data_IF_217225280054
#
_entry.id   IF_217225280054
#
_cell.length_a   1.000
_cell.length_b   1.000
_cell.length_c   1.000
_cell.angle_alpha   90.00
_cell.angle_beta   90.00
_cell.angle_gamma   90.00
#
_symmetry.space_group_name_H-M   'P 1'
#
loop_
_entity.id
_entity.type
_entity.pdbx_description
1 polymer ?
#
# COMPACT_ATOMS: atom_id res chain seq x y z
N UNK A 1 -15.26 26.00 34.62
CA UNK A 1 -14.26 25.59 33.58
C UNK A 1 -13.20 24.71 33.35
N UNK A 2 -12.31 25.87 34.39
CA UNK A 2 -10.43 24.56 34.99
C UNK A 2 -10.84 23.31 35.41
N UNK A 3 -12.01 23.65 36.80
CA UNK A 3 -12.03 22.41 37.54
C UNK A 3 -12.85 21.17 36.85
N UNK A 4 -13.34 21.39 35.59
CA UNK A 4 -13.82 20.55 34.90
C UNK A 4 -13.26 19.64 33.49
N UNK A 5 -11.76 20.77 33.09
CA UNK A 5 -10.94 20.14 32.56
C UNK A 5 -9.94 19.53 33.20
N UNK A 6 -9.37 20.22 34.10
CA UNK A 6 -8.60 18.99 34.95
C UNK A 6 -8.90 17.56 35.71
N UNK A 7 -10.04 17.63 36.01
CA UNK A 7 -11.09 16.06 35.78
C UNK A 7 -11.16 15.30 35.00
N UNK A 8 -11.03 15.87 33.81
CA UNK A 8 -11.17 15.12 32.10
C UNK A 8 -9.94 14.83 31.90
N UNK A 9 -8.89 15.65 32.19
CA UNK A 9 -7.52 14.94 32.32
C UNK A 9 -6.87 13.90 33.38
N UNK A 10 -7.57 13.89 34.20
CA UNK A 10 -7.44 13.06 35.05
C UNK A 10 -7.63 12.20 35.17
N UNK A 11 -8.83 11.31 34.33
CA UNK A 11 -9.07 10.34 34.14
C UNK A 11 -7.75 9.27 32.80
N UNK A 12 -7.98 8.32 33.17
CA UNK A 12 -6.58 7.45 33.37
C UNK A 12 -6.21 7.03 31.89
N UNK A 13 -7.59 7.51 30.88
CA UNK A 13 -7.52 6.91 29.37
C UNK A 13 -7.05 8.41 28.54
N UNK A 14 -7.52 9.78 29.27
CA UNK A 14 -6.89 10.94 29.09
C UNK A 14 -5.49 11.20 29.28
N UNK A 15 -5.43 10.73 30.30
CA UNK A 15 -4.03 11.15 31.28
C UNK A 15 -2.98 10.15 30.23
N UNK A 16 -3.21 9.35 29.81
CA UNK A 16 -2.55 7.90 28.97
C UNK A 16 -2.42 8.75 27.35
N UNK A 17 -3.38 8.96 26.79
CA UNK A 17 -3.08 9.70 25.65
C UNK A 17 -2.36 11.08 25.43
N UNK A 18 -2.90 12.02 26.62
CA UNK A 18 -1.87 13.04 26.24
C UNK A 18 -0.53 12.95 27.08
N UNK A 19 -0.02 11.51 27.50
CA UNK A 19 1.39 11.39 27.61
C UNK A 19 2.12 10.92 26.86
N UNK A 20 1.26 9.81 26.16
CA UNK A 20 1.69 9.14 24.56
C UNK A 20 1.71 10.64 23.47
N UNK A 21 0.73 11.85 23.54
CA UNK A 21 1.34 12.42 22.44
C UNK A 21 2.70 13.62 23.06
N UNK A 22 2.28 13.53 24.20
CA UNK A 22 4.20 13.94 25.16
C UNK A 22 5.57 13.27 24.28
N UNK A 23 5.32 12.53 24.71
CA UNK A 23 5.84 11.35 24.37
C UNK A 23 6.20 11.62 22.44
N UNK A 24 5.24 11.70 21.63
CA UNK A 24 5.46 11.64 20.41
C UNK A 24 6.21 13.17 20.12
N UNK A 25 5.42 13.90 20.87
CA UNK A 25 6.40 15.18 20.54
C UNK A 25 7.93 15.36 20.73
N UNK A 26 8.28 14.73 22.28
CA UNK A 26 9.71 14.98 23.00
C UNK A 26 10.56 13.87 21.94
N UNK A 27 9.90 13.03 21.24
CA UNK A 27 10.82 12.26 20.50
C UNK A 27 10.76 12.25 18.71
N UNK A 28 10.49 13.82 18.26
CA UNK A 28 10.30 14.39 17.11
C UNK A 28 9.50 13.45 16.19
N UNK A 29 8.25 13.26 16.62
CA UNK A 29 7.32 13.19 16.14
C UNK A 29 6.72 13.81 14.95
N UNK A 30 6.17 14.75 14.82
CA UNK A 30 6.08 15.53 14.09
C UNK A 30 6.81 15.43 12.53
N UNK A 31 8.19 15.76 12.91
CA UNK A 31 9.65 15.50 11.72
C UNK A 31 10.07 14.55 11.43
N UNK A 32 9.79 13.41 12.19
CA UNK A 32 9.74 12.09 11.48
C UNK A 32 8.51 11.34 10.23
N UNK A 33 7.42 12.20 10.96
CA UNK A 33 6.10 12.46 9.95
C UNK A 33 6.37 12.89 8.95
N UNK A 34 7.05 14.53 8.67
CA UNK A 34 6.88 15.22 7.72
C UNK A 34 8.36 14.24 6.86
N UNK A 35 9.27 13.62 7.27
CA UNK A 35 10.16 13.16 6.64
C UNK A 35 9.56 12.18 5.94
N UNK A 36 9.12 11.43 6.80
CA UNK A 36 8.53 9.76 5.90
C UNK A 36 7.21 10.33 4.60
N UNK A 37 6.42 11.46 4.63
CA UNK A 37 5.85 12.08 4.23
C UNK A 37 6.78 12.11 2.89
N UNK A 38 7.60 13.36 2.97
CA UNK A 38 8.61 13.96 1.76
C UNK A 38 9.05 12.69 1.31
N UNK A 39 9.76 11.47 1.61
CA UNK A 39 10.21 10.42 1.21
C UNK A 39 9.30 9.25 0.51
N UNK A 40 7.75 9.19 1.05
CA UNK A 40 6.98 8.85 0.56
C UNK A 40 6.37 9.33 -1.01
N UNK A 41 6.34 10.61 -1.23
CA UNK A 41 6.25 10.88 -2.34
C UNK A 41 7.19 11.30 -3.94
N UNK A 42 8.75 11.18 -2.96
CA UNK A 42 10.37 11.08 -3.83
C UNK A 42 9.73 9.32 -4.52
N UNK A 43 9.50 8.83 -3.63
CA UNK A 43 9.18 7.11 -3.88
C UNK A 43 8.09 6.95 -4.92
N UNK A 44 7.37 7.88 -4.72
CA UNK A 44 6.21 7.12 -5.68
C UNK A 44 6.42 7.47 -7.06
N UNK A 45 7.17 8.41 -7.28
CA UNK A 45 7.27 8.38 -9.46
C UNK A 45 7.97 7.44 -9.91
N UNK A 46 9.35 6.67 -8.88
CA UNK A 46 10.10 5.86 -9.76
C UNK A 46 9.18 4.48 -9.41
N UNK A 47 8.40 4.23 -7.95
CA UNK A 47 7.66 3.14 -7.89
C UNK A 47 6.42 3.21 -9.14
N UNK A 48 5.89 4.40 -9.79
CA UNK A 48 4.98 4.42 -10.89
C UNK A 48 5.75 3.97 -12.00
N UNK A 49 6.90 4.65 -12.24
CA UNK A 49 7.20 4.15 -13.59
C UNK A 49 8.22 3.16 -13.39
N UNK A 50 8.13 1.87 -12.66
CA UNK A 50 8.44 0.77 -12.53
C UNK A 50 7.63 0.48 -12.68
N UNK A 51 5.97 0.54 -11.91
CA UNK A 51 5.09 -0.65 -12.16
C UNK A 51 3.99 -0.12 -13.45
N UNK A 52 4.50 0.74 -14.50
CA UNK A 52 3.97 1.36 -15.54
C UNK A 52 4.64 0.18 -16.37
N UNK A 53 6.21 -0.11 -16.20
CA UNK A 53 6.77 -0.44 -17.38
C UNK A 53 6.60 -2.19 -16.80
N UNK A 54 6.34 -2.39 -15.52
CA UNK A 54 5.78 -3.89 -15.67
C UNK A 54 4.12 -4.36 -16.15
N UNK A 55 3.06 -3.19 -16.26
CA UNK A 55 2.29 -3.37 -16.83
C UNK A 55 2.54 -3.26 -18.55
N UNK A 56 3.39 -2.86 -18.76
CA UNK A 56 3.55 -2.49 -20.13
C UNK A 56 4.19 -3.75 -21.08
N UNK A 57 5.31 -4.38 -20.08
CA UNK A 57 5.49 -5.84 -20.48
C UNK A 57 5.08 -6.60 -20.33
N UNK A 58 3.87 -6.66 -19.38
CA UNK A 58 2.64 -7.72 -19.04
C UNK A 58 1.86 -7.52 -20.50
N UNK A 59 1.17 -6.39 -20.43
CA UNK A 59 0.35 -6.24 -21.37
C UNK A 59 0.78 -6.40 -23.38
N UNK A 60 1.45 -6.15 -23.26
CA UNK A 60 2.35 -5.94 -24.94
C UNK A 60 3.13 -7.34 -24.97
N UNK A 61 3.83 -7.76 -23.91
CA UNK A 61 4.70 -9.00 -24.16
C UNK A 61 3.72 -11.02 -23.69
N UNK A 62 3.60 -10.46 -22.06
CA UNK A 62 3.29 -11.36 -21.62
C UNK A 62 2.12 -12.15 -21.69
N UNK A 63 0.81 -10.90 -22.06
CA UNK A 63 -0.49 -11.09 -21.87
C UNK A 63 -0.81 -9.80 -22.76
N UNK A 64 -0.71 -10.60 -23.90
CA UNK A 64 -1.40 -9.19 -24.83
C UNK A 64 -2.99 -9.33 -25.13
N UNK A 65 -3.43 -10.46 -24.84
CA UNK A 65 -4.59 -10.95 -24.34
C UNK A 65 -5.69 -10.03 -23.43
N UNK A 66 -5.09 -9.66 -22.63
CA UNK A 66 -5.51 -8.42 -21.50
C UNK A 66 -5.41 -7.22 -22.19
N UNK A 67 -4.61 -6.95 -22.79
CA UNK A 67 -5.11 -5.58 -23.76
C UNK A 67 -5.95 -4.73 -24.61
N UNK A 68 -6.09 -6.52 -25.54
CA UNK A 68 -7.50 -6.66 -26.45
C UNK A 68 -8.67 -6.21 -25.22
N UNK A 69 -9.13 -6.97 -24.26
CA UNK A 69 -10.15 -7.03 -22.99
C UNK A 69 -10.08 -5.51 -22.75
N UNK A 70 -8.80 -4.98 -22.19
CA UNK A 70 -8.86 -3.53 -21.35
C UNK A 70 -9.44 -2.89 -22.86
N UNK A 71 -9.11 -2.70 -23.97
CA UNK A 71 -9.50 -1.78 -25.34
C UNK A 71 -11.20 -2.00 -25.67
N UNK A 72 -11.96 -3.26 -25.45
CA UNK A 72 -12.74 -3.46 -25.58
C UNK A 72 -13.71 -3.16 -24.23
N UNK A 73 -13.56 -3.29 -23.10
CA UNK A 73 -13.73 -2.70 -21.92
C UNK A 73 -14.15 -1.18 -22.09
N UNK A 74 -12.96 0.03 -23.03
CA UNK A 74 -12.83 1.35 -23.08
C UNK A 74 -14.32 2.10 -24.80
N UNK A 75 -14.03 0.61 -25.49
CA UNK A 75 -14.88 0.89 -26.12
C UNK A 75 -16.76 0.67 -25.94
N UNK A 76 -16.57 -0.16 -25.12
CA UNK A 76 -18.79 -0.48 -24.27
C UNK A 76 -18.52 0.65 -23.48
N UNK A 77 -17.82 1.28 -22.49
CA UNK A 77 -18.23 2.27 -21.87
C UNK A 77 -18.27 3.55 -22.84
N UNK A 78 -17.74 4.12 -23.43
CA UNK A 78 -17.83 5.53 -24.15
C UNK A 78 -19.21 5.00 -25.07
N UNK A 79 -19.58 4.17 -25.59
CA UNK A 79 -20.72 3.79 -26.52
C UNK A 79 -19.80 4.16 -28.53
N UNK A 80 -18.46 4.75 -28.35
CA UNK A 80 -18.38 5.11 -29.54
C UNK A 80 -17.11 4.56 -30.09
N UNK A 81 -17.28 3.59 -30.76
CA UNK A 81 -16.16 2.42 -31.48
C UNK A 81 -15.10 2.96 -32.08
N UNK A 82 -15.28 4.47 -32.55
CA UNK A 82 -14.02 5.09 -33.36
C UNK A 82 -13.10 5.84 -31.93
N UNK A 83 -13.93 6.54 -30.97
CA UNK A 83 -13.40 7.00 -29.72
C UNK A 83 -12.54 6.06 -28.81
N UNK A 84 -13.30 5.04 -28.75
CA UNK A 84 -12.73 3.78 -28.38
C UNK A 84 -11.37 3.34 -29.10
N UNK A 85 -11.18 2.89 -29.95
CA UNK A 85 -9.95 2.62 -30.32
C UNK A 85 -9.20 3.74 -30.29
N UNK A 86 -9.29 5.05 -30.78
CA UNK A 86 -8.28 6.11 -30.37
C UNK A 86 -7.71 5.68 -28.87
N UNK A 87 -8.62 5.70 -28.13
CA UNK A 87 -8.27 5.30 -27.00
C UNK A 87 -7.05 4.51 -26.41
N UNK A 88 -7.45 3.27 -26.55
CA UNK A 88 -6.78 2.04 -26.88
C UNK A 88 -5.81 1.60 -27.77
N UNK A 89 -5.67 2.32 -28.66
CA UNK A 89 -4.83 2.44 -29.41
C UNK A 89 -3.17 3.71 -28.69
N UNK A 90 -3.74 4.72 -28.57
CA UNK A 90 -3.17 5.27 -27.39
C UNK A 90 -2.10 4.63 -26.21
N UNK A 91 -3.22 3.88 -25.35
CA UNK A 91 -2.70 3.20 -24.21
C UNK A 91 -1.71 2.15 -24.70
N UNK A 92 -2.02 1.65 -25.62
CA UNK A 92 -1.43 0.37 -26.42
C UNK A 92 0.22 1.02 -26.98
N UNK A 93 0.52 2.05 -27.65
CA UNK A 93 1.80 2.70 -28.17
C UNK A 93 2.08 3.03 -26.67
N UNK A 94 1.41 4.04 -26.00
CA UNK A 94 2.38 4.17 -24.47
C UNK A 94 3.01 3.55 -23.73
N UNK A 95 2.18 2.27 -23.50
CA UNK A 95 2.99 0.94 -22.61
C UNK A 95 3.95 0.22 -23.59
N UNK A 96 3.71 0.31 -24.83
CA UNK A 96 4.98 -0.14 -25.68
C UNK A 96 6.38 0.55 -25.49
N UNK A 97 6.51 1.63 -25.01
CA UNK A 97 7.49 2.30 -24.65
C UNK A 97 8.15 1.64 -23.09
N UNK A 98 7.80 1.01 -22.62
CA UNK A 98 8.04 0.08 -21.00
C UNK A 98 9.50 0.05 -20.93
N UNK A 99 10.20 -0.13 -22.29
CA UNK A 99 11.60 -1.10 -22.37
C UNK A 99 12.51 0.37 -21.71
N UNK A 100 12.24 1.38 -22.40
CA UNK A 100 13.18 2.56 -21.87
C UNK A 100 12.77 3.07 -20.70
N UNK A 101 11.28 2.78 -20.08
CA UNK A 101 11.35 2.88 -19.00
C UNK A 101 12.18 2.20 -17.62
N UNK A 102 11.96 0.86 -17.65
CA UNK A 102 11.74 -0.45 -16.86
C UNK A 102 13.74 -0.08 -15.77
N UNK A 103 14.44 -0.05 -16.90
CA UNK A 103 16.25 -0.17 -16.42
C UNK A 103 16.14 1.00 -15.82
N UNK A 104 15.71 2.50 -15.93
CA UNK A 104 15.81 3.44 -14.63
C UNK A 104 14.89 3.57 -13.85
N UNK A 105 13.56 3.23 -13.97
CA UNK A 105 12.46 2.65 -13.23
C UNK A 105 13.07 2.02 -12.35
N UNK A 106 13.23 0.75 -12.40
CA UNK A 106 14.01 -0.23 -11.42
C UNK A 106 14.89 0.09 -10.55
N UNK A 107 16.11 0.78 -10.97
CA UNK A 107 16.92 1.25 -10.00
C UNK A 107 16.78 2.43 -9.20
N UNK A 108 16.39 3.70 -10.05
CA UNK A 108 15.24 4.33 -8.99
C UNK A 108 14.06 4.25 -8.11
N UNK A 109 13.80 3.08 -8.33
CA UNK A 109 12.66 2.62 -7.33
C UNK A 109 13.54 2.07 -6.38
N UNK A 110 14.52 1.06 -6.79
CA UNK A 110 15.10 -0.15 -5.59
C UNK A 110 15.95 1.47 -5.12
N UNK A 111 16.92 2.72 -5.37
CA UNK A 111 17.23 4.06 -4.61
C UNK A 111 16.54 4.03 -3.60
N UNK A 112 15.06 5.15 -4.08
CA UNK A 112 14.18 5.56 -3.39
C UNK A 112 13.39 4.54 -2.09
N UNK A 113 12.84 3.61 -2.79
CA UNK A 113 12.32 2.64 -1.61
C UNK A 113 12.96 2.19 -0.55
N UNK A 114 14.44 2.06 -1.24
CA UNK A 114 15.23 1.48 0.02
C UNK A 114 15.45 2.76 1.17
N UNK A 115 15.69 3.95 0.64
CA UNK A 115 16.23 5.12 1.09
C UNK A 115 14.51 5.42 2.26
N UNK A 116 13.08 5.47 1.67
CA UNK A 116 11.66 5.43 2.24
C UNK A 116 12.18 4.32 3.26
N UNK A 117 12.11 3.16 3.12
CA UNK A 117 12.12 2.03 3.91
C UNK A 117 13.13 2.41 5.42
N UNK A 118 13.97 2.58 5.17
CA UNK A 118 15.32 3.20 6.12
C UNK A 118 14.66 4.38 7.13
N UNK A 119 14.29 5.41 6.30
CA UNK A 119 13.64 6.56 7.01
C UNK A 119 12.10 6.06 7.82
N UNK A 120 11.69 4.74 7.35
CA UNK A 120 10.17 5.02 7.82
C UNK A 120 10.69 3.98 9.00
N UNK A 121 11.72 2.89 9.20
CA UNK A 121 11.75 1.70 10.26
C UNK A 121 12.68 2.58 11.09
N UNK A 122 13.48 3.31 10.91
CA UNK A 122 13.96 4.72 11.69
C UNK A 122 12.87 5.27 12.29
N UNK A 123 12.06 5.99 11.94
CA UNK A 123 11.12 6.73 12.60
C UNK A 123 10.41 5.89 13.42
N UNK A 124 9.48 4.83 13.21
CA UNK A 124 9.13 3.40 13.70
C UNK A 124 9.99 3.41 14.99
N UNK A 125 10.56 2.71 14.68
CA UNK A 125 12.42 2.69 15.68
C UNK A 125 12.21 3.42 16.79
N UNK A 126 12.48 4.44 16.66
CA UNK A 126 12.72 5.30 17.57
C UNK A 126 11.63 5.90 18.81
N UNK A 127 9.90 6.13 18.05
CA UNK A 127 8.77 6.19 18.52
C UNK A 127 8.42 4.76 19.74
N UNK A 128 8.65 3.75 18.98
CA UNK A 128 8.85 2.64 20.10
C UNK A 128 10.10 2.25 20.99
N UNK A 129 11.10 2.22 20.97
CA UNK A 129 12.37 1.85 21.52
C UNK A 129 12.18 2.93 23.20
N UNK A 130 12.54 2.60 24.19
CA UNK A 130 12.56 2.45 25.58
C UNK A 130 13.20 3.59 26.00
N UNK A 131 14.04 4.24 25.03
CA UNK A 131 15.09 5.03 25.85
C UNK A 131 15.37 5.44 24.13
N UNK A 132 14.89 7.34 24.27
CA UNK A 132 15.76 8.10 23.08
C UNK A 132 17.24 7.64 22.30
N UNK A 133 17.66 6.49 21.89
CA UNK A 133 18.85 6.54 21.37
C UNK A 133 18.69 6.71 19.97
N UNK A 134 20.37 7.09 19.09
CA UNK A 134 20.01 7.18 17.96
C UNK A 134 20.05 5.49 17.36
N UNK A 135 19.66 5.20 16.35
CA UNK A 135 18.59 3.72 15.93
C UNK A 135 19.86 3.06 15.44
N UNK A 136 20.97 3.58 15.33
CA UNK A 136 21.98 3.48 14.19
C UNK A 136 23.04 2.55 14.61
N UNK A 137 22.53 1.18 15.13
CA UNK A 137 23.50 0.49 15.26
C UNK A 137 24.04 0.21 13.78
N UNK A 138 25.43 0.26 13.51
CA UNK A 138 26.55 0.26 12.39
C UNK A 138 26.31 -1.05 11.77
N UNK A 139 25.08 -1.20 10.73
CA UNK A 139 25.39 -2.89 10.23
C UNK A 139 25.82 -2.83 9.02
N UNK A 140 26.87 -3.54 8.03
CA UNK A 140 26.74 -3.55 6.93
C UNK A 140 25.71 -2.91 6.00
N UNK A 141 26.58 -2.13 5.12
CA UNK A 141 25.75 -1.41 4.18
C UNK A 141 24.55 -2.25 2.98
N UNK A 142 25.41 -3.32 2.36
CA UNK A 142 24.52 -4.46 1.58
C UNK A 142 23.68 -4.91 2.25
N UNK A 143 24.14 -5.35 3.51
CA UNK A 143 23.09 -6.10 4.43
C UNK A 143 21.58 -5.09 5.01
N UNK A 144 21.79 -3.74 4.97
CA UNK A 144 20.87 -2.84 5.17
C UNK A 144 20.25 -2.42 3.58
N UNK A 145 21.13 -2.67 2.86
CA UNK A 145 20.15 -2.31 1.46
C UNK A 145 18.97 -3.63 1.12
N UNK A 146 20.02 -4.71 1.00
CA UNK A 146 18.78 -5.89 0.92
C UNK A 146 17.85 -5.83 1.51
N UNK A 147 18.19 -5.45 3.06
CA UNK A 147 16.83 -5.52 4.05
C UNK A 147 15.98 -4.79 3.63
N UNK A 148 16.21 -3.68 3.34
CA UNK A 148 15.22 -2.43 3.03
C UNK A 148 14.67 -2.77 1.97
N UNK A 149 15.20 -3.30 0.36
CA UNK A 149 14.44 -3.85 -0.54
C UNK A 149 13.43 -4.64 -0.45
N UNK A 150 14.12 -5.73 0.87
CA UNK A 150 13.12 -6.89 1.01
C UNK A 150 11.62 -6.47 1.36
N UNK A 151 11.97 -5.00 2.71
CA UNK A 151 10.88 -4.59 2.83
C UNK A 151 9.76 -4.21 2.30
N UNK A 152 10.65 -3.41 1.28
CA UNK A 152 9.94 -2.59 0.28
C UNK A 152 9.01 -3.49 -1.02
N UNK A 153 9.66 -4.45 -1.07
CA UNK A 153 8.89 -5.51 -1.91
C UNK A 153 7.32 -6.27 -1.03
N UNK A 154 7.87 -6.91 0.03
CA UNK A 154 7.06 -6.77 1.48
C UNK A 154 6.07 -5.90 1.52
N UNK A 155 5.97 -4.69 1.81
CA UNK A 155 5.32 -3.64 1.78
C UNK A 155 4.55 -3.46 0.11
N UNK A 156 5.05 -3.88 -0.91
CA UNK A 156 4.07 -3.61 -1.83
C UNK A 156 3.47 -4.81 -1.74
N UNK A 157 3.93 -6.18 -2.15
CA UNK A 157 2.77 -7.09 -1.93
C UNK A 157 2.02 -7.49 -0.50
N UNK A 158 2.32 -6.94 0.16
CA UNK A 158 1.00 -6.44 1.26
C UNK A 158 0.03 -5.42 0.99
N UNK A 159 0.04 -4.50 0.21
CA UNK A 159 -0.72 -3.51 -0.35
C UNK A 159 -1.78 -4.36 -1.47
N UNK A 160 -0.83 -4.69 -2.29
CA UNK A 160 -1.64 -5.72 -3.74
C UNK A 160 -2.55 -6.55 -2.91
N UNK A 161 -2.10 -7.50 -1.64
CA UNK A 161 -3.09 -8.39 -1.34
C UNK A 161 -4.17 -7.61 -0.56
N UNK A 162 -4.43 -6.70 -0.35
CA UNK A 162 -4.92 -5.62 0.68
C UNK A 162 -5.48 -5.70 -0.42
N UNK A 163 -5.22 -4.69 -1.58
CA UNK A 163 -6.16 -4.07 -2.73
C UNK A 163 -7.32 -5.43 -3.00
N UNK A 164 -6.36 -6.46 -3.81
CA UNK A 164 -7.30 -8.05 -4.14
C UNK A 164 -7.80 -8.41 -3.60
N UNK A 165 -7.68 -8.48 -1.76
CA UNK A 165 -8.82 -9.01 -0.70
C UNK A 165 -10.28 -7.70 -0.78
N UNK A 166 -9.74 -6.74 -0.90
CA UNK A 166 -10.79 -5.72 -0.90
C UNK A 166 -11.79 -5.65 -2.14
N UNK A 167 -11.25 -5.95 -2.78
CA UNK A 167 -11.93 -5.91 -4.51
C UNK A 167 -12.92 -6.93 -4.94
N UNK A 168 -11.66 -8.43 -4.88
CA UNK A 168 -12.14 -9.23 -4.95
C UNK A 168 -13.39 -9.95 -4.09
N UNK A 169 -13.44 -9.54 -3.11
CA UNK A 169 -14.80 -10.15 -2.21
C UNK A 169 -15.98 -10.42 -2.65
N UNK A 170 -16.68 -9.27 -3.74
CA UNK A 170 -17.49 -9.41 -4.37
C UNK A 170 -17.64 -10.96 -5.29
N UNK A 171 -16.49 -11.11 -5.99
CA UNK A 171 -16.65 -12.15 -7.00
C UNK A 171 -16.48 -12.85 -6.88
N UNK A 172 -15.30 -13.06 -5.55
CA UNK A 172 -15.26 -14.93 -4.78
C UNK A 172 -16.72 -14.77 -4.25
N UNK A 173 -17.15 -14.15 -3.28
CA UNK A 173 -18.34 -14.75 -2.34
C UNK A 173 -19.64 -14.96 -3.51
N UNK A 174 -19.57 -14.61 -4.91
CA UNK A 174 -20.86 -15.13 -5.53
C UNK A 174 -20.48 -16.98 -5.88
N UNK A 175 -19.01 -16.96 -6.30
CA UNK A 175 -18.79 -18.27 -6.60
C UNK A 175 -18.91 -19.12 -6.13
N UNK A 176 -18.08 -18.96 -4.61
CA UNK A 176 -18.17 -19.62 -2.98
C UNK A 176 -20.17 -19.81 -2.92
N UNK A 177 -21.00 -18.97 -2.82
CA UNK A 177 -21.91 -19.14 -2.66
C UNK A 177 -23.16 -20.03 -3.70
N UNK A 178 -22.33 -19.80 -4.90
CA UNK A 178 -22.71 -20.71 -5.99
C UNK A 178 -22.61 -22.36 -5.73
N UNK A 179 -21.34 -22.48 -5.68
CA UNK A 179 -20.59 -23.99 -4.93
C UNK A 179 -21.11 -24.58 -3.95
N UNK A 180 -21.71 -24.18 -2.99
CA UNK A 180 -21.99 -24.35 -1.98
C UNK A 180 -23.50 -24.13 -2.05
N UNK A 181 -24.35 -23.39 -2.66
CA UNK A 181 -25.47 -23.87 -3.23
C UNK A 181 -26.79 -23.38 -2.29
N UNK A 182 -25.38 -22.00 -1.38
CA UNK A 182 -26.17 -21.20 -0.39
C UNK A 182 -26.83 -20.03 -0.99
N UNK A 183 -27.70 -19.72 -2.74
CA UNK A 183 -27.76 -19.14 -3.01
C UNK A 183 -29.38 -18.07 -2.54
N UNK A 184 -29.93 -19.02 -2.16
CA UNK A 184 -31.46 -19.17 -1.45
C UNK A 184 -31.25 -19.28 0.11
N UNK A 185 -30.14 -18.69 0.65
CA UNK A 185 -30.02 -18.63 2.09
C UNK A 185 -30.18 -17.52 2.86
N UNK A 186 -31.17 -17.20 3.28
CA UNK A 186 -31.36 -15.80 3.92
C UNK A 186 -30.42 -15.10 4.84
N UNK A 187 -29.80 -14.03 4.51
CA UNK A 187 -28.82 -13.12 4.86
C UNK A 187 -27.36 -13.93 4.86
N UNK A 188 -27.01 -14.66 3.67
CA UNK A 188 -25.94 -15.05 3.30
C UNK A 188 -24.81 -14.11 2.73
N UNK A 189 -25.56 -12.65 1.93
CA UNK A 189 -24.63 -11.65 1.95
C UNK A 189 -24.40 -10.82 2.78
N UNK A 190 -25.21 -10.96 3.62
CA UNK A 190 -24.80 -10.13 5.36
C UNK A 190 -23.47 -10.61 5.63
N UNK A 191 -23.68 -11.79 5.85
CA UNK A 191 -22.85 -13.36 6.18
C UNK A 191 -21.31 -12.86 5.69
N UNK A 192 -21.31 -12.55 3.88
CA UNK A 192 -20.46 -12.36 3.10
C UNK A 192 -19.48 -11.43 3.59
N UNK A 193 -20.37 -10.00 3.67
CA UNK A 193 -20.49 -8.63 3.77
C UNK A 193 -19.19 -8.07 4.98
N UNK A 194 -19.75 -9.35 5.95
CA UNK A 194 -18.83 -9.18 7.25
C UNK A 194 -17.73 -10.08 7.23
N UNK A 195 -17.30 -11.30 6.91
CA UNK A 195 -16.07 -11.88 6.39
C UNK A 195 -15.22 -11.05 5.80
N UNK A 196 -15.90 -10.17 4.60
CA UNK A 196 -14.86 -9.31 3.54
C UNK A 196 -14.40 -8.39 4.61
N UNK A 197 -15.06 -7.24 5.39
CA UNK A 197 -14.94 -6.24 6.52
C UNK A 197 -13.72 -7.36 7.40
N UNK A 198 -14.46 -8.29 7.91
CA UNK A 198 -12.90 -8.88 8.89
C UNK A 198 -11.61 -9.26 8.22
N UNK A 199 -11.69 -10.12 7.07
CA UNK A 199 -10.78 -10.28 5.96
C UNK A 199 -9.59 -8.99 5.29
N UNK A 200 -10.61 -8.13 4.99
CA UNK A 200 -9.90 -6.74 5.23
C UNK A 200 -9.09 -5.71 6.17
N UNK A 201 -9.70 -5.94 7.25
CA UNK A 201 -9.37 -5.58 8.76
C UNK A 201 -8.58 -6.55 9.04
N UNK A 202 -7.91 -7.91 8.76
CA UNK A 202 -6.92 -8.62 9.03
C UNK A 202 -5.80 -8.27 8.53
N UNK A 203 -5.87 -7.96 6.72
CA UNK A 203 -4.74 -7.90 5.90
C UNK A 203 -4.39 -6.76 6.32
N UNK A 204 -5.33 -5.41 6.62
CA UNK A 204 -4.62 -4.00 7.11
C UNK A 204 -3.82 -4.19 8.30
N UNK A 205 -4.09 -5.07 9.03
CA UNK A 205 -3.90 -5.18 10.25
C UNK A 205 -2.39 -5.61 10.63
N UNK A 206 -2.53 -6.81 9.74
CA UNK A 206 -1.08 -7.90 9.17
C UNK A 206 0.38 -6.45 8.61
N UNK A 207 -0.36 -6.16 7.59
CA UNK A 207 0.04 -4.70 7.16
C UNK A 207 0.83 -3.70 8.14
N UNK A 208 -0.10 -3.46 9.30
CA UNK A 208 0.23 -2.74 9.96
C UNK A 208 1.78 -3.11 10.87
N UNK A 209 1.00 -4.84 11.46
CA UNK A 209 2.24 -5.94 12.01
C UNK A 209 3.51 -5.73 11.66
N UNK A 210 3.86 -5.73 10.29
CA UNK A 210 4.67 -5.69 9.34
C UNK A 210 5.51 -4.54 9.58
N UNK A 211 5.18 -3.43 9.62
CA UNK A 211 5.65 -1.89 9.63
C UNK A 211 5.84 -1.59 10.80
N UNK A 212 5.46 -2.81 12.08
CA UNK A 212 6.14 -2.16 13.14
C UNK A 212 7.35 -3.15 13.62
N UNK A 213 7.63 -4.24 13.25
CA UNK A 213 8.50 -5.61 13.24
C UNK A 213 9.63 -5.33 12.82
N UNK A 214 9.61 -4.30 11.50
CA UNK A 214 10.42 -4.56 10.48
C UNK A 214 11.91 -3.03 10.96
#
# INVERSE_FOLDING_TARGET
MKELIDKVMGWPVVAHALSANDRYNKRLGPQFAAAVTYFTVLSMVPILMFAFAVLGLTLTVLRPDLMDQVTTMIVDQLGDEGMGKTIGDFIKETLSGWRGVFGVGLLTAAYSGSNWVGNLKRAVRVMWADKFSDATAKKNFFLELITNLAIFLGLLLAVFIGVVVAQGGHGLSETIIGWLGWEDVPGIGLFWRLITIALTFVVSWLLMAFLFVV
#
